data_IF_801611154419
#
_entry.id   IF_801611154419
#
_cell.length_a   1.000
_cell.length_b   1.000
_cell.length_c   1.000
_cell.angle_alpha   90.00
_cell.angle_beta   90.00
_cell.angle_gamma   90.00
#
_symmetry.space_group_name_H-M   'P 1'
#
loop_
_entity.id
_entity.type
_entity.pdbx_description
1 polymer ?
#
# COMPACT_ATOMS: atom_id res chain seq x y z
N UNK A 1 20.29 5.03 -8.75
CA UNK A 1 19.78 5.99 -7.72
C UNK A 1 19.11 7.59 -8.08
N UNK A 2 18.56 8.16 -7.84
CA UNK A 2 18.58 9.29 -7.95
C UNK A 2 19.67 10.50 -8.05
N UNK A 3 19.71 11.60 -9.35
CA UNK A 3 20.34 12.45 -9.48
C UNK A 3 20.92 13.34 -8.20
N UNK A 4 20.61 13.31 -6.88
CA UNK A 4 20.44 14.12 -5.79
C UNK A 4 21.13 13.22 -4.69
N UNK A 5 21.03 11.97 -4.79
CA UNK A 5 22.45 11.00 -4.28
C UNK A 5 23.16 10.77 -4.84
N UNK A 6 23.65 10.36 -5.80
CA UNK A 6 24.44 10.49 -7.03
C UNK A 6 26.05 11.49 -6.72
N UNK A 7 25.23 12.52 -6.52
CA UNK A 7 26.17 14.46 -6.07
C UNK A 7 26.28 14.70 -4.88
N UNK A 8 25.44 13.98 -3.86
CA UNK A 8 26.04 13.49 -2.33
C UNK A 8 26.46 12.90 -1.96
N UNK A 9 27.00 11.30 -2.44
CA UNK A 9 27.46 10.49 -2.51
C UNK A 9 29.15 10.49 -3.08
N UNK A 10 29.26 11.34 -3.95
CA UNK A 10 30.37 12.08 -4.65
C UNK A 10 31.22 12.97 -3.80
N UNK A 11 30.53 13.83 -3.13
CA UNK A 11 31.02 14.81 -2.79
C UNK A 11 31.32 14.74 -0.64
N UNK A 12 30.84 13.57 -0.39
CA UNK A 12 30.73 13.15 0.86
C UNK A 12 31.61 11.62 0.97
N UNK A 13 32.81 11.37 1.31
CA UNK A 13 33.58 10.10 1.12
C UNK A 13 33.74 9.49 2.77
N UNK A 14 32.89 9.98 3.84
CA UNK A 14 33.78 9.60 5.17
C UNK A 14 33.02 8.80 5.80
N UNK A 15 32.02 9.09 5.64
CA UNK A 15 31.28 7.76 6.20
C UNK A 15 29.92 7.73 5.27
N UNK A 16 29.94 6.27 4.75
CA UNK A 16 28.93 5.94 3.37
C UNK A 16 27.68 5.09 4.28
N UNK A 17 26.44 5.23 4.29
CA UNK A 17 25.44 4.23 5.20
C UNK A 17 25.86 3.18 4.19
N UNK A 18 25.78 1.95 4.75
CA UNK A 18 25.22 0.55 4.48
C UNK A 18 24.18 0.74 3.24
N UNK A 19 23.15 1.05 4.26
CA UNK A 19 21.73 0.95 3.95
C UNK A 19 21.13 2.81 3.68
N UNK A 20 21.24 3.06 2.35
CA UNK A 20 20.14 4.82 1.96
C UNK A 20 19.11 4.28 0.77
N UNK A 21 17.85 4.37 1.16
CA UNK A 21 17.08 4.49 0.89
C UNK A 21 16.16 5.46 0.91
N UNK A 22 15.08 6.39 -0.27
CA UNK A 22 14.47 7.11 -0.22
C UNK A 22 13.12 7.16 -0.49
N UNK A 23 12.16 7.20 -0.27
CA UNK A 23 10.42 7.42 -0.72
C UNK A 23 10.27 8.72 -0.78
N UNK A 24 10.19 9.18 -1.77
CA UNK A 24 9.68 10.95 -2.34
C UNK A 24 10.40 11.23 -1.46
N UNK A 25 9.95 11.93 -0.36
CA UNK A 25 10.91 13.37 0.60
C UNK A 25 11.29 12.60 2.06
N UNK A 26 11.02 11.24 2.37
CA UNK A 26 11.29 10.11 3.96
C UNK A 26 12.45 9.96 3.07
N UNK A 27 13.66 9.62 4.43
CA UNK A 27 14.74 8.89 3.88
C UNK A 27 15.11 8.39 5.23
N UNK A 28 15.87 6.57 4.71
CA UNK A 28 16.42 5.63 6.12
C UNK A 28 17.21 5.17 5.47
N UNK A 29 18.17 4.95 6.43
CA UNK A 29 19.97 4.95 6.16
C UNK A 29 19.74 3.95 7.24
N UNK A 30 21.06 3.27 7.40
CA UNK A 30 21.73 2.76 8.48
C UNK A 30 23.22 2.53 7.82
N UNK A 31 24.34 3.18 9.09
CA UNK A 31 25.71 2.92 8.76
C UNK A 31 26.04 1.75 10.09
N UNK A 32 27.59 1.70 9.70
CA UNK A 32 28.52 1.30 10.78
C UNK A 32 29.76 2.27 11.22
N UNK A 33 29.28 3.33 11.81
CA UNK A 33 29.83 4.31 12.59
C UNK A 33 29.51 4.88 14.11
N UNK A 34 30.37 5.37 14.76
CA UNK A 34 30.25 6.31 15.92
C UNK A 34 28.87 7.00 15.73
N UNK A 35 28.11 7.41 16.57
CA UNK A 35 27.01 8.51 16.60
C UNK A 35 27.69 10.14 15.73
N UNK A 36 29.06 10.63 16.45
CA UNK A 36 28.94 11.65 15.56
C UNK A 36 29.31 11.82 14.67
N UNK A 37 30.23 10.66 13.78
CA UNK A 37 30.58 10.37 12.53
C UNK A 37 29.19 10.34 11.85
N UNK A 38 28.30 9.98 11.95
CA UNK A 38 26.60 10.08 11.75
C UNK A 38 25.92 11.65 11.30
N UNK A 39 25.93 12.05 12.94
CA UNK A 39 25.77 13.24 12.46
C UNK A 39 26.33 13.77 11.89
N UNK A 40 27.33 13.96 11.57
CA UNK A 40 28.64 14.93 10.57
C UNK A 40 27.97 14.58 9.24
N UNK A 41 27.79 13.26 8.85
CA UNK A 41 26.96 12.90 7.67
C UNK A 41 25.32 14.01 7.48
N UNK A 42 24.72 13.90 8.09
CA UNK A 42 23.27 14.31 8.81
C UNK A 42 23.52 15.70 8.27
N UNK A 43 24.27 16.24 9.10
CA UNK A 43 24.73 17.90 9.13
C UNK A 43 25.37 17.98 7.78
N UNK A 44 26.05 17.75 7.10
CA UNK A 44 26.78 17.65 5.61
C UNK A 44 25.28 17.46 4.60
N UNK A 45 24.49 16.73 4.69
CA UNK A 45 23.18 16.89 3.83
C UNK A 45 22.14 17.42 3.83
N UNK A 46 22.09 17.80 5.32
CA UNK A 46 21.40 19.64 5.38
C UNK A 46 22.19 20.48 5.12
N UNK A 47 23.78 20.81 4.80
CA UNK A 47 23.95 21.32 4.26
C UNK A 47 24.14 21.43 2.95
N UNK A 48 24.10 20.53 2.38
CA UNK A 48 24.52 20.11 0.74
C UNK A 48 23.37 21.21 -0.12
N UNK A 49 22.21 21.42 0.40
CA UNK A 49 21.40 22.52 -0.73
C UNK A 49 21.05 23.31 0.36
N UNK A 50 20.96 24.67 -0.26
CA UNK A 50 20.61 25.95 0.98
C UNK A 50 19.07 25.38 1.07
N UNK A 51 18.48 25.10 -0.25
CA UNK A 51 16.51 25.30 0.41
C UNK A 51 15.76 23.73 0.76
N UNK A 52 16.79 22.88 1.31
CA UNK A 52 16.42 21.85 1.38
C UNK A 52 16.90 21.66 2.83
N UNK A 53 16.13 21.55 3.86
CA UNK A 53 16.58 20.76 5.32
C UNK A 53 16.05 19.76 5.94
N UNK A 54 16.63 18.49 6.40
CA UNK A 54 15.73 17.76 6.65
C UNK A 54 15.67 17.69 8.45
N UNK A 55 14.84 17.36 9.03
CA UNK A 55 14.24 16.44 10.42
C UNK A 55 14.97 15.20 10.56
N UNK A 56 15.77 14.74 11.57
CA UNK A 56 16.53 13.61 11.50
C UNK A 56 16.04 13.26 12.99
N UNK A 57 16.18 11.89 13.08
CA UNK A 57 15.97 11.17 14.11
C UNK A 57 17.03 9.67 14.52
N UNK A 58 17.96 9.53 15.27
CA UNK A 58 19.01 8.88 15.09
C UNK A 58 18.74 7.99 16.39
N UNK A 59 18.68 6.67 16.24
CA UNK A 59 18.20 5.93 17.14
C UNK A 59 19.24 4.08 16.78
N UNK A 60 20.14 3.85 17.49
CA UNK A 60 21.20 2.80 17.55
C UNK A 60 20.15 1.68 17.57
N UNK A 61 18.99 0.85 17.85
CA UNK A 61 18.11 -0.11 17.52
C UNK A 61 17.16 -0.35 16.36
N UNK A 62 16.69 1.13 16.55
CA UNK A 62 15.38 0.54 15.54
C UNK A 62 14.68 2.25 15.53
N UNK A 63 14.29 2.28 14.12
CA UNK A 63 13.87 3.64 13.34
C UNK A 63 12.49 3.94 12.63
N UNK A 64 11.64 4.22 12.89
CA UNK A 64 9.99 4.28 12.02
C UNK A 64 10.43 4.62 10.99
N UNK A 65 9.66 4.29 9.78
CA UNK A 65 10.04 4.91 8.19
C UNK A 65 8.92 4.59 7.56
N UNK A 66 7.85 5.61 7.38
CA UNK A 66 6.78 5.24 7.00
C UNK A 66 5.59 4.53 7.86
N UNK A 67 5.39 3.33 7.23
CA UNK A 67 3.96 2.52 8.35
C UNK A 67 5.02 1.41 8.46
N UNK A 68 6.39 1.67 8.24
CA UNK A 68 7.47 0.27 9.25
C UNK A 68 8.16 0.64 10.07
N UNK A 69 8.68 0.04 11.55
CA UNK A 69 9.59 -0.12 12.19
C UNK A 69 10.74 -1.29 11.94
N UNK A 70 11.42 -0.44 11.59
CA UNK A 70 13.39 -1.31 11.51
C UNK A 70 13.94 -0.89 12.59
N UNK A 71 13.94 -2.79 13.52
CA UNK A 71 15.16 -2.63 14.10
C UNK A 71 16.31 -3.39 14.17
N UNK A 72 17.05 -3.61 14.65
CA UNK A 72 18.12 -4.64 14.36
C UNK A 72 18.24 -5.79 15.58
N UNK A 73 18.13 -6.89 15.08
CA UNK A 73 18.36 -8.17 15.40
C UNK A 73 18.96 -9.19 15.40
N UNK A 74 19.65 -9.70 16.08
CA UNK A 74 21.27 -10.52 15.62
C UNK A 74 21.69 -10.24 14.31
N UNK A 75 22.18 -9.22 14.38
CA UNK A 75 23.14 -8.66 13.61
C UNK A 75 22.69 -8.80 12.25
N UNK A 76 21.01 -8.41 11.84
CA UNK A 76 20.26 -8.50 11.01
C UNK A 76 19.23 -7.48 11.19
N UNK A 77 18.28 -6.68 9.89
CA UNK A 77 17.22 -6.04 10.15
C UNK A 77 15.76 -6.95 10.19
N UNK A 78 15.07 -6.64 11.70
CA UNK A 78 13.68 -7.23 11.21
C UNK A 78 12.84 -5.99 11.57
N UNK A 79 11.42 -6.10 10.55
CA UNK A 79 10.61 -5.72 10.17
C UNK A 79 9.29 -5.35 10.84
N UNK A 80 8.29 -4.32 11.40
CA UNK A 80 7.34 -4.76 12.05
C UNK A 80 6.31 -3.81 11.90
N UNK A 81 4.86 -3.93 11.54
CA UNK A 81 3.68 -2.91 11.42
C UNK A 81 4.46 -1.90 12.47
N UNK A 82 4.41 -0.50 11.46
CA UNK A 82 4.51 0.61 12.67
C UNK A 82 3.41 1.68 12.43
N UNK A 83 2.75 1.21 13.30
CA UNK A 83 1.16 2.47 13.45
C UNK A 83 1.55 3.96 14.07
N UNK A 84 1.28 5.33 13.23
CA UNK A 84 1.47 6.38 13.46
C UNK A 84 0.90 6.76 14.42
N UNK A 85 1.19 7.88 15.88
CA UNK A 85 -0.32 8.06 16.69
C UNK A 85 -1.08 9.28 16.20
N UNK A 86 -1.38 9.25 15.10
CA UNK A 86 -2.05 10.14 14.78
C UNK A 86 -3.45 9.30 13.75
N UNK A 87 -2.76 8.17 13.55
CA UNK A 87 -3.42 6.73 12.77
C UNK A 87 -5.01 6.74 13.42
N UNK A 88 -5.77 6.96 13.35
CA UNK A 88 -7.08 6.56 14.18
C UNK A 88 -7.90 5.59 13.25
N UNK A 89 -7.26 4.43 12.89
CA UNK A 89 -7.55 2.87 12.49
C UNK A 89 -9.05 3.29 11.54
N UNK A 90 -9.09 4.48 11.20
CA UNK A 90 -10.54 4.62 10.21
C UNK A 90 -10.72 3.63 9.17
N UNK A 91 -10.72 2.23 8.95
CA UNK A 91 -10.98 1.49 7.72
C UNK A 91 -12.66 1.92 7.53
N UNK A 92 -12.87 2.08 5.99
CA UNK A 92 -14.63 1.43 5.57
C UNK A 92 -15.27 1.08 6.75
N UNK A 93 -16.46 1.27 6.93
CA UNK A 93 -17.81 0.63 7.85
C UNK A 93 -17.76 -0.77 7.16
N UNK A 94 -18.59 -1.74 7.63
CA UNK A 94 -18.76 -2.88 6.99
C UNK A 94 -20.30 -2.36 6.08
N UNK A 95 -21.16 -1.46 6.87
CA UNK A 95 -22.34 -0.82 6.42
C UNK A 95 -22.11 -0.14 5.03
N UNK A 96 -21.35 0.54 5.13
CA UNK A 96 -20.91 1.71 3.76
C UNK A 96 -21.90 1.18 2.47
N UNK A 97 -21.76 2.06 1.60
CA UNK A 97 -22.96 1.78 0.43
C UNK A 97 -21.67 1.60 -0.55
N UNK A 98 -20.78 0.11 -0.48
CA UNK A 98 -19.92 0.01 -1.56
C UNK A 98 -20.11 -1.42 -1.76
N UNK A 99 -19.55 -1.96 -3.29
CA UNK A 99 -19.57 -3.13 -3.36
C UNK A 99 -19.04 -4.23 -2.76
N UNK A 100 -19.66 -5.06 -2.07
CA UNK A 100 -19.66 -6.66 -1.01
C UNK A 100 -18.19 -6.71 -1.62
N UNK A 101 -17.74 -6.79 -2.64
CA UNK A 101 -16.66 -7.41 -3.43
C UNK A 101 -15.46 -6.45 -2.76
N UNK A 102 -15.65 -4.94 -2.64
CA UNK A 102 -14.59 -4.41 -2.34
C UNK A 102 -14.55 -4.42 -0.87
N UNK A 103 -15.12 -4.18 -0.28
CA UNK A 103 -15.56 -4.39 1.49
C UNK A 103 -14.79 -5.81 1.77
N UNK A 104 -14.96 -6.73 1.38
CA UNK A 104 -14.32 -8.05 2.10
C UNK A 104 -13.24 -7.92 1.90
N UNK A 105 -12.93 -7.55 0.56
CA UNK A 105 -11.30 -7.12 0.36
C UNK A 105 -10.35 -6.89 1.34
N UNK A 106 -10.88 -5.53 1.91
CA UNK A 106 -9.87 -4.58 2.44
C UNK A 106 -9.41 -5.77 3.85
N UNK A 107 -9.86 -6.72 4.42
CA UNK A 107 -9.64 -7.21 5.97
C UNK A 107 -8.00 -8.06 5.32
N UNK A 108 -8.26 -8.74 3.95
CA UNK A 108 -7.29 -9.61 3.15
C UNK A 108 -6.79 -8.51 2.96
N UNK A 109 -6.45 -7.71 2.32
CA UNK A 109 -5.37 -6.46 1.81
C UNK A 109 -4.44 -6.11 2.87
N UNK A 110 -4.94 -5.46 4.32
CA UNK A 110 -4.32 -5.03 4.67
C UNK A 110 -3.80 -6.25 5.76
N UNK A 111 -3.86 -7.52 5.89
CA UNK A 111 -3.41 -8.26 6.56
C UNK A 111 -2.01 -8.68 5.63
N UNK A 112 -2.20 -9.13 4.13
CA UNK A 112 -1.07 -9.01 3.06
C UNK A 112 -0.13 -8.42 3.26
N UNK A 113 -0.63 -7.06 3.32
CA UNK A 113 0.07 -5.65 3.77
C UNK A 113 1.03 -6.27 5.02
N UNK A 114 0.43 -6.56 6.20
CA UNK A 114 1.09 -7.14 7.38
C UNK A 114 2.02 -7.85 7.45
N UNK A 115 1.91 -8.92 6.33
CA UNK A 115 2.54 -10.12 6.01
C UNK A 115 3.76 -10.03 5.20
N UNK A 116 3.81 -9.34 4.68
CA UNK A 116 4.93 -8.41 3.73
C UNK A 116 5.74 -8.04 4.60
N UNK A 117 5.09 -7.01 5.57
CA UNK A 117 6.25 -5.94 6.28
C UNK A 117 6.84 -6.81 7.53
N UNK A 118 6.04 -8.03 8.23
CA UNK A 118 6.75 -8.44 9.37
C UNK A 118 7.16 -9.73 8.24
N UNK A 119 8.83 -9.20 9.91
CA UNK A 119 9.60 -10.27 9.23
C UNK A 119 9.59 -11.56 9.50
N UNK A 120 8.66 -11.35 11.18
CA UNK A 120 9.14 -12.82 12.04
C UNK A 120 7.31 -13.34 12.01
N UNK A 121 7.01 -14.24 12.45
CA UNK A 121 5.49 -15.30 12.45
C UNK A 121 4.76 -14.14 13.89
N UNK A 122 5.45 -14.22 15.21
CA UNK A 122 5.01 -14.04 16.11
C UNK A 122 5.27 -12.34 15.93
N UNK A 123 5.44 -11.22 15.28
CA UNK A 123 4.86 -10.23 15.21
C UNK A 123 3.64 -9.96 14.49
N UNK A 124 4.34 -10.61 12.94
CA UNK A 124 2.65 -10.97 11.81
C UNK A 124 1.37 -11.40 13.01
N UNK A 125 1.27 -12.04 13.75
CA UNK A 125 0.16 -13.08 15.05
C UNK A 125 -0.27 -11.70 15.49
N UNK A 126 0.76 -11.40 16.56
CA UNK A 126 0.07 -10.07 16.98
C UNK A 126 -0.59 -9.06 16.29
N UNK A 127 -0.05 -8.22 14.98
CA UNK A 127 -0.56 -7.29 14.59
C UNK A 127 -1.44 -7.48 13.49
N UNK A 128 -1.96 -8.82 13.30
CA UNK A 128 -3.22 -9.85 12.87
C UNK A 128 -4.09 -9.28 13.55
N UNK A 129 -4.00 -9.66 14.93
CA UNK A 129 -5.28 -9.66 16.12
C UNK A 129 -5.54 -7.98 16.05
N UNK A 130 -4.55 -7.22 16.21
CA UNK A 130 -4.52 -5.63 16.19
C UNK A 130 -5.09 -5.51 14.75
N UNK A 131 -5.58 -5.80 13.75
CA UNK A 131 -6.19 -5.89 12.64
C UNK A 131 -7.61 -6.09 12.71
N UNK A 132 -7.94 -7.48 13.15
CA UNK A 132 -8.80 -8.01 13.71
C UNK A 132 -9.45 -7.02 14.53
N UNK A 133 -8.99 -6.78 15.41
CA UNK A 133 -9.72 -6.08 16.59
C UNK A 133 -10.31 -4.90 15.71
N UNK A 134 -9.57 -3.95 14.71
CA UNK A 134 -9.74 -3.06 15.03
C UNK A 134 -11.12 -3.13 13.27
N UNK A 135 -10.92 -4.19 12.57
CA UNK A 135 -12.02 -4.43 11.63
C UNK A 135 -13.72 -4.76 12.25
N UNK A 136 -13.40 -5.26 13.52
CA UNK A 136 -14.04 -5.77 14.45
C UNK A 136 -15.32 -4.37 14.95
N UNK A 137 -14.16 -3.44 15.29
CA UNK A 137 -14.84 -2.01 15.55
C UNK A 137 -15.58 -1.06 14.61
N UNK A 138 -15.41 -1.76 13.23
CA UNK A 138 -16.00 -1.12 12.20
C UNK A 138 -17.52 -2.12 11.59
N UNK A 139 -17.44 -2.73 12.34
CA UNK A 139 -18.56 -3.72 12.08
C UNK A 139 -18.50 -5.15 10.86
N UNK A 140 -17.30 -5.36 11.03
CA UNK A 140 -16.85 -6.58 10.05
C UNK A 140 -17.15 -7.71 10.38
N UNK A 141 -17.89 -8.78 10.13
CA UNK A 141 -18.67 -10.17 10.43
C UNK A 141 -17.09 -11.36 10.79
N UNK A 142 -16.97 -12.16 12.03
CA UNK A 142 -15.89 -12.73 12.04
C UNK A 142 -15.94 -13.56 10.94
N UNK A 143 -16.25 -13.89 10.97
CA UNK A 143 -16.47 -14.91 9.10
C UNK A 143 -15.57 -14.15 8.73
N UNK A 144 -15.55 -13.05 7.98
CA UNK A 144 -15.22 -12.68 6.88
C UNK A 144 -13.35 -12.25 7.37
N UNK A 145 -12.96 -11.66 8.61
CA UNK A 145 -11.97 -11.80 9.08
C UNK A 145 -11.10 -13.06 9.03
N UNK A 146 -11.89 -14.41 9.55
CA UNK A 146 -11.14 -15.53 9.63
C UNK A 146 -10.96 -16.20 8.21
N UNK A 147 -11.83 -15.92 6.97
CA UNK A 147 -11.50 -16.24 6.33
C UNK A 147 -9.99 -15.39 5.58
N UNK A 148 -9.70 -14.83 5.70
CA UNK A 148 -9.42 -13.65 5.66
C UNK A 148 -7.68 -14.10 5.88
N UNK A 149 -7.62 -14.29 7.58
CA UNK A 149 -6.75 -14.91 7.97
C UNK A 149 -6.25 -16.09 7.47
N UNK A 150 -7.06 -16.83 7.45
CA UNK A 150 -6.96 -18.49 7.12
C UNK A 150 -6.12 -18.58 5.56
N UNK A 151 -6.39 -17.68 4.74
CA UNK A 151 -5.98 -17.22 2.98
C UNK A 151 -4.88 -16.81 3.79
N UNK A 152 -4.44 -15.81 4.25
CA UNK A 152 -2.75 -15.21 4.30
C UNK A 152 -1.65 -15.44 5.68
N UNK A 153 -2.51 -17.29 6.57
CA UNK A 153 -1.47 -17.89 7.03
C UNK A 153 -1.04 -18.85 6.09
N UNK A 154 -1.40 -19.40 4.66
CA UNK A 154 -0.94 -19.50 4.18
C UNK A 154 -0.12 -19.67 2.87
N UNK A 155 -0.33 -18.01 2.90
CA UNK A 155 0.64 -17.41 2.18
C UNK A 155 2.44 -17.15 3.08
N UNK A 156 3.34 -17.32 2.31
CA UNK A 156 5.00 -17.32 2.64
C UNK A 156 4.77 -15.92 2.31
N UNK A 157 5.82 -15.05 3.25
CA UNK A 157 6.12 -13.89 2.93
C UNK A 157 7.29 -13.36 1.93
N UNK A 158 8.14 -14.52 1.29
CA UNK A 158 9.09 -14.43 0.47
C UNK A 158 8.13 -14.48 -1.22
N UNK A 159 6.99 -15.06 -0.79
CA UNK A 159 5.72 -15.08 -2.21
C UNK A 159 5.26 -13.51 -2.10
N UNK A 160 4.66 -13.50 -1.23
CA UNK A 160 4.05 -12.30 -0.90
C UNK A 160 5.04 -10.92 -1.14
N UNK A 161 6.24 -11.00 -1.23
CA UNK A 161 7.31 -10.19 -1.61
C UNK A 161 7.26 -9.57 -3.10
N UNK A 162 7.15 -10.86 -3.68
CA UNK A 162 7.07 -11.11 -5.42
C UNK A 162 6.00 -9.99 -6.03
N UNK A 163 6.44 -9.13 -6.68
CA UNK A 163 5.47 -8.66 -7.95
C UNK A 163 4.44 -9.94 -8.61
N UNK A 164 3.27 -9.31 -8.76
CA UNK A 164 2.30 -9.91 -9.49
C UNK A 164 2.73 -9.95 -10.66
N UNK A 165 2.21 -10.98 -11.93
CA UNK A 165 2.64 -11.04 -12.92
C UNK A 165 1.68 -9.87 -14.07
N UNK A 166 1.93 -9.37 -14.75
CA UNK A 166 1.14 -8.57 -15.40
C UNK A 166 -0.12 -9.60 -15.71
N UNK A 167 -1.55 -9.08 -15.62
CA UNK A 167 -2.62 -9.84 -15.81
C UNK A 167 -2.85 -10.15 -17.80
N UNK A 168 -2.99 -10.23 -18.64
CA UNK A 168 -3.31 -10.09 -20.08
C UNK A 168 -4.21 -8.76 -20.05
N UNK A 169 -4.51 -8.11 -21.07
CA UNK A 169 -5.23 -6.55 -21.34
C UNK A 169 -5.97 -7.67 -22.55
N UNK A 170 -7.54 -7.33 -22.08
CA UNK A 170 -8.43 -8.22 -22.54
C UNK A 170 -8.72 -7.28 -23.47
N UNK A 171 -8.23 -6.06 -24.11
CA UNK A 171 -8.06 -5.41 -25.04
C UNK A 171 -9.70 -4.30 -24.50
N UNK A 172 -10.66 -4.97 -24.65
CA UNK A 172 -11.93 -4.26 -24.54
C UNK A 172 -11.69 -3.17 -22.89
N UNK A 173 -12.54 -1.99 -23.29
CA UNK A 173 -13.08 -0.84 -22.65
C UNK A 173 -13.59 -1.26 -21.37
N UNK A 174 -13.22 -0.81 -20.04
CA UNK A 174 -14.48 -1.29 -19.13
C UNK A 174 -15.41 -0.24 -19.21
N UNK A 175 -16.87 -0.19 -18.99
CA UNK A 175 -17.33 0.53 -18.70
C UNK A 175 -17.71 0.47 -16.43
N UNK A 176 -17.37 1.64 -16.24
CA UNK A 176 -17.61 1.59 -14.93
C UNK A 176 -18.90 2.19 -14.11
N UNK A 177 -19.34 1.70 -13.82
CA UNK A 177 -20.63 2.32 -13.22
C UNK A 177 -20.91 2.65 -11.59
N UNK A 178 -21.51 3.90 -11.36
CA UNK A 178 -21.66 3.73 -9.83
C UNK A 178 -22.47 2.69 -9.25
N UNK A 179 -22.15 2.02 -7.89
CA UNK A 179 -22.58 1.36 -7.17
C UNK A 179 -23.61 2.42 -6.16
N UNK A 180 -24.59 1.51 -6.08
CA UNK A 180 -26.25 1.92 -5.42
C UNK A 180 -26.44 0.39 -4.84
N UNK A 181 -27.15 0.44 -3.59
CA UNK A 181 -27.27 -0.49 -2.77
C UNK A 181 -28.39 -1.10 -3.34
N UNK A 182 -29.34 -0.35 -4.24
CA UNK A 182 -30.53 -0.75 -4.38
C UNK A 182 -30.18 -0.96 -6.14
N UNK A 183 -29.44 -1.10 -6.95
CA UNK A 183 -28.70 -1.74 -7.85
C UNK A 183 -28.75 -3.33 -8.01
N UNK A 184 -29.43 -3.76 -8.71
CA UNK A 184 -29.26 -5.53 -8.41
C UNK A 184 -27.52 -5.34 -9.70
N UNK A 185 -26.95 -6.70 -8.66
CA UNK A 185 -25.58 -6.97 -9.69
C UNK A 185 -25.71 -6.85 -11.18
N UNK A 186 -27.18 -7.38 -11.68
CA UNK A 186 -27.81 -7.81 -13.33
C UNK A 186 -28.10 -7.15 -13.81
N UNK A 187 -28.35 -5.68 -12.87
CA UNK A 187 -28.73 -4.75 -13.93
C UNK A 187 -27.89 -3.11 -14.92
N UNK A 188 -26.70 -3.06 -14.12
CA UNK A 188 -25.86 -2.63 -15.50
C UNK A 188 -25.53 -3.32 -16.66
N UNK A 189 -25.56 -4.83 -16.33
CA UNK A 189 -25.25 -5.50 -17.84
C UNK A 189 -26.27 -5.61 -18.44
N UNK A 190 -27.77 -5.93 -18.27
CA UNK A 190 -28.66 -5.75 -19.06
C UNK A 190 -28.72 -4.36 -19.54
N UNK A 191 -28.87 -3.07 -18.98
CA UNK A 191 -28.58 -1.72 -19.55
C UNK A 191 -27.32 -1.67 -20.23
N UNK A 192 -26.38 -1.97 -20.27
CA UNK A 192 -25.48 -1.95 -21.28
C UNK A 192 -25.88 -2.63 -22.17
N UNK A 193 -25.97 -3.48 -22.08
CA UNK A 193 -26.69 -4.58 -23.68
C UNK A 193 -27.85 -3.98 -23.98
N UNK A 194 -28.92 -3.75 -23.38
CA UNK A 194 -30.00 -3.11 -24.01
C UNK A 194 -29.48 -1.81 -24.95
N UNK A 195 -28.29 -1.18 -24.55
CA UNK A 195 -28.52 0.01 -24.76
C UNK A 195 -26.69 -0.07 -26.11
N UNK A 196 -26.34 -1.04 -26.29
CA UNK A 196 -25.11 -1.27 -26.76
C UNK A 196 -25.19 -0.58 -28.27
N UNK A 197 -26.64 -0.57 -28.58
CA UNK A 197 -26.70 -0.06 -30.03
C UNK A 197 -26.81 1.50 -30.12
N UNK A 198 -27.01 1.94 -29.15
CA UNK A 198 -26.65 3.71 -29.11
C UNK A 198 -25.31 3.48 -28.90
N UNK A 199 -24.57 3.26 -28.07
CA UNK A 199 -23.34 3.18 -28.29
C UNK A 199 -22.29 2.69 -29.48
N UNK A 200 -23.17 2.02 -30.07
CA UNK A 200 -22.76 1.92 -31.66
C UNK A 200 -22.37 2.60 -32.95
N UNK A 201 -23.96 3.43 -32.63
CA UNK A 201 -24.43 4.35 -33.54
C UNK A 201 -24.07 5.86 -33.41
N UNK A 202 -23.63 6.30 -32.25
CA UNK A 202 -23.08 7.36 -31.66
C UNK A 202 -21.94 7.71 -32.46
N UNK A 203 -22.07 9.16 -33.32
CA UNK A 203 -20.63 9.46 -33.37
C UNK A 203 -19.25 9.30 -32.87
N UNK A 204 -19.63 9.75 -31.48
CA UNK A 204 -18.86 10.11 -30.81
C UNK A 204 -18.18 8.96 -29.60
N UNK A 205 -18.69 8.10 -29.52
CA UNK A 205 -18.49 6.87 -28.44
C UNK A 205 -18.69 5.49 -29.61
N UNK A 206 -18.88 5.34 -31.18
CA UNK A 206 -18.74 4.30 -32.00
C UNK A 206 -17.25 3.76 -31.87
N UNK A 207 -16.08 4.37 -32.19
CA UNK A 207 -14.92 4.26 -32.02
C UNK A 207 -14.03 3.85 -30.80
N UNK A 208 -14.94 3.99 -29.67
CA UNK A 208 -14.55 3.94 -28.50
C UNK A 208 -15.00 2.51 -28.14
N UNK A 209 -16.26 1.79 -28.34
CA UNK A 209 -16.60 0.56 -28.26
C UNK A 209 -17.02 -0.08 -29.49
N UNK A 210 -15.96 -0.78 -29.88
CA UNK A 210 -15.86 -1.60 -31.09
C UNK A 210 -16.25 -2.97 -30.88
N UNK A 211 -16.12 -3.43 -29.25
CA UNK A 211 -16.50 -4.53 -29.15
C UNK A 211 -17.05 -4.06 -27.36
N UNK A 212 -18.86 -5.17 -26.88
CA UNK A 212 -19.03 -4.75 -26.02
C UNK A 212 -18.18 -4.27 -24.81
N UNK A 213 -18.23 -3.74 -23.93
CA UNK A 213 -17.61 -2.85 -22.99
C UNK A 213 -17.72 -3.94 -21.43
N UNK A 214 -16.78 -4.12 -20.69
CA UNK A 214 -16.48 -4.85 -19.35
C UNK A 214 -17.31 -4.42 -18.43
N UNK A 215 -18.83 -4.43 -18.16
CA UNK A 215 -19.02 -3.55 -16.92
C UNK A 215 -18.43 -4.00 -15.60
N UNK A 216 -17.49 -2.73 -14.40
CA UNK A 216 -17.93 -3.30 -13.31
C UNK A 216 -19.03 -2.22 -12.61
N UNK A 217 -18.94 -2.61 -11.27
CA UNK A 217 -19.55 -1.38 -10.00
C UNK A 217 -18.19 -0.60 -9.55
N UNK A 218 -17.85 0.36 -9.70
CA UNK A 218 -16.77 1.47 -9.01
C UNK A 218 -17.54 2.04 -7.73
N UNK A 219 -16.87 2.17 -6.74
CA UNK A 219 -16.96 3.11 -5.87
C UNK A 219 -16.11 4.54 -6.39
N UNK A 220 -17.01 6.16 -5.66
CA UNK A 220 -16.03 7.14 -6.09
C UNK A 220 -15.18 7.22 -5.21
N UNK A 221 -14.74 6.66 -4.66
CA UNK A 221 -13.54 6.08 -3.61
C UNK A 221 -12.10 5.27 -4.51
N UNK A 222 -12.03 5.16 -5.00
CA UNK A 222 -11.07 4.71 -5.84
C UNK A 222 -10.01 5.54 -6.12
N UNK A 223 -9.90 6.53 -5.66
CA UNK A 223 -8.74 8.09 -6.21
C UNK A 223 -8.45 8.10 -4.49
N UNK A 224 -8.40 7.36 -3.32
CA UNK A 224 -7.88 7.56 -2.18
C UNK A 224 -6.83 6.15 -2.40
N UNK A 225 -5.31 6.76 -2.89
CA UNK A 225 -4.03 5.86 -2.62
C UNK A 225 -4.45 5.50 -1.00
N UNK A 226 -3.93 4.30 -0.68
CA UNK A 226 -3.77 3.94 0.60
C UNK A 226 -1.67 3.49 0.51
#
# INVERSE_FOLDING_TARGET
MGLFEERLFSAYTVTIPLLYKRFIDDIVGCAQCTRDELENFVNFVNNFYPCFKFTHDISPNSVNFLDVKLTIENRGLTSTVHFKPTHSHNFLRYSSSHPPTCINAIPYSQLLRARRICSNNNDFERVSSEFCQFFKARGYPSTTLDRALDRIKSVDRNTALQPSGAKPSSGRIPLVLPFHPSIQPIQPIRVTYKNVKILSQDASTKDIFQDLPITFKGSWLTSLVL
#
